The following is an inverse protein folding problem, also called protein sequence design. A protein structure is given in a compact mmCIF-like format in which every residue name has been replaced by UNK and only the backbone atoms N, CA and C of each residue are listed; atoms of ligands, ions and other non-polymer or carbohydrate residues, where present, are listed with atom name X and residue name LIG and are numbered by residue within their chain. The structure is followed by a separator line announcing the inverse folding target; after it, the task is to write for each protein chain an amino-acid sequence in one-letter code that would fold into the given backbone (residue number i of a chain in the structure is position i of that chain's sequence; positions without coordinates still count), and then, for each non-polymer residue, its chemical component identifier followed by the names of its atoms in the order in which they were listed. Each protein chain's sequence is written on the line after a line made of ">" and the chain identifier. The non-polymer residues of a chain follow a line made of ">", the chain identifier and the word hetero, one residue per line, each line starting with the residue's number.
data_IF_615108748556
#
_entry.id   IF_615108748556
#
_cell.length_a   1.000
_cell.length_b   1.000
_cell.length_c   1.000
_cell.angle_alpha   90.00
_cell.angle_beta   90.00
_cell.angle_gamma   90.00
#
_symmetry.space_group_name_H-M   'P 1'
#
loop_
_entity.id
_entity.type
_entity.pdbx_description
1 polymer ?
#
# COMPACT_ATOMS: atom_id res chain seq x y z
N UNK A 1 -39.74 -10.00 -8.68
CA UNK A 1 -38.03 -9.13 -8.02
C UNK A 1 -37.65 -9.12 -9.63
N UNK A 2 -36.73 -9.95 -10.67
CA UNK A 2 -36.66 -9.32 -11.59
C UNK A 2 -37.23 -8.50 -12.52
N UNK A 3 -38.56 -8.97 -12.86
CA UNK A 3 -39.57 -8.11 -13.18
C UNK A 3 -39.67 -6.94 -13.16
N UNK A 4 -39.52 -6.03 -11.94
CA UNK A 4 -39.43 -4.92 -11.45
C UNK A 4 -38.33 -4.23 -11.26
N UNK A 5 -36.96 -5.11 -12.14
CA UNK A 5 -35.99 -4.77 -11.91
C UNK A 5 -35.00 -4.49 -10.76
N UNK A 6 -35.57 -5.38 -9.80
CA UNK A 6 -35.03 -5.14 -8.38
C UNK A 6 -34.42 -6.32 -8.22
N UNK A 7 -32.47 -5.93 -8.25
CA UNK A 7 -31.81 -6.84 -8.14
C UNK A 7 -31.47 -6.98 -6.63
N UNK A 8 -30.49 -8.51 -6.12
CA UNK A 8 -30.12 -8.15 -5.19
C UNK A 8 -28.28 -7.57 -5.05
N UNK A 9 -27.75 -7.15 -3.73
CA UNK A 9 -26.56 -6.65 -3.91
C UNK A 9 -25.92 -8.06 -3.19
N UNK A 10 -24.89 -7.85 -3.77
CA UNK A 10 -24.05 -8.84 -2.68
C UNK A 10 -22.76 -8.91 -2.23
N UNK A 11 -22.13 -9.00 -1.34
CA UNK A 11 -21.05 -8.92 -0.88
C UNK A 11 -19.63 -9.54 -1.44
N UNK A 12 -18.24 -9.53 -2.27
CA UNK A 12 -17.48 -9.90 -2.18
C UNK A 12 -16.38 -9.43 -1.36
N UNK A 13 -14.87 -9.91 -1.65
CA UNK A 13 -13.75 -10.10 -1.34
C UNK A 13 -12.71 -9.57 -2.20
N UNK A 14 -12.01 -7.86 -1.76
CA UNK A 14 -11.26 -7.39 -2.51
C UNK A 14 -9.85 -8.19 -3.31
N UNK A 15 -9.83 -7.73 -4.63
CA UNK A 15 -9.08 -7.90 -5.32
C UNK A 15 -7.43 -7.59 -5.30
N UNK A 16 -6.62 -8.41 -5.91
CA UNK A 16 -4.83 -8.14 -5.01
C UNK A 16 -4.52 -6.50 -5.32
N UNK A 17 -5.29 -6.42 -6.46
CA UNK A 17 -4.99 -4.92 -7.11
C UNK A 17 -5.55 -3.54 -6.63
N UNK A 18 -6.62 -3.99 -5.91
CA UNK A 18 -7.47 -2.94 -5.14
C UNK A 18 -6.83 -2.84 -3.63
N UNK A 19 -6.27 -3.82 -3.27
CA UNK A 19 -5.56 -4.35 -1.72
C UNK A 19 -4.17 -3.36 -2.05
N UNK A 20 -3.93 -3.60 -3.09
CA UNK A 20 -2.13 -3.16 -3.13
C UNK A 20 -2.63 -1.21 -3.05
N UNK A 21 -3.80 -0.79 -3.74
CA UNK A 21 -3.99 0.36 -3.73
C UNK A 21 -4.28 1.12 -2.45
N UNK A 22 -4.90 0.21 -1.94
CA UNK A 22 -5.55 0.71 -0.21
C UNK A 22 -4.37 0.70 0.79
N UNK A 23 -3.45 0.03 0.18
CA UNK A 23 -2.04 -0.35 1.16
C UNK A 23 -0.76 0.93 0.58
N UNK A 24 -1.15 1.37 -0.75
CA UNK A 24 -0.94 2.83 -1.02
C UNK A 24 0.92 2.36 -2.02
N UNK A 25 0.81 1.55 -2.19
CA UNK A 25 1.27 1.14 -3.56
C UNK A 25 1.08 1.52 -5.06
N UNK A 26 2.20 1.86 -5.94
CA UNK A 26 1.89 2.73 -6.85
C UNK A 26 0.86 1.86 -8.27
N UNK A 27 0.18 2.72 -8.72
CA UNK A 27 -0.27 1.87 -9.86
C UNK A 27 -0.11 0.75 -10.71
N UNK A 28 1.22 1.40 -11.00
CA UNK A 28 2.09 0.04 -11.66
C UNK A 28 3.09 -0.96 -11.45
N UNK A 29 2.78 -1.06 -9.83
CA UNK A 29 3.43 -2.27 -8.64
C UNK A 29 2.56 -3.42 -9.35
N UNK A 30 4.15 -4.08 -9.59
CA UNK A 30 3.58 -5.77 -9.99
C UNK A 30 3.81 -6.70 -9.00
N UNK A 31 3.13 -7.51 -8.37
CA UNK A 31 3.26 -8.57 -7.24
C UNK A 31 3.30 -9.45 -8.19
N UNK A 32 4.24 -10.23 -8.45
CA UNK A 32 4.30 -11.84 -8.79
C UNK A 32 3.93 -12.81 -7.74
N UNK A 33 3.70 -13.96 -8.14
CA UNK A 33 2.84 -15.42 -7.61
C UNK A 33 1.76 -15.58 -7.68
N UNK A 34 1.47 -16.11 -6.40
CA UNK A 34 -0.10 -17.12 -6.52
C UNK A 34 -0.90 -15.76 -5.71
N UNK A 35 -2.73 -16.26 -6.33
CA UNK A 35 -3.13 -14.49 -5.36
C UNK A 35 -2.94 -14.90 -3.89
N UNK A 36 -3.16 -16.41 -3.41
CA UNK A 36 -2.45 -16.14 -2.10
C UNK A 36 -1.66 -15.55 -1.12
N UNK A 37 -0.11 -15.92 -2.08
CA UNK A 37 0.85 -14.72 -1.75
C UNK A 37 0.86 -13.75 -1.51
N UNK A 38 -0.11 -13.50 -2.77
CA UNK A 38 -0.23 -11.93 -3.10
C UNK A 38 -0.77 -11.33 -1.77
N UNK A 39 -1.72 -11.75 -1.44
CA UNK A 39 -2.89 -11.50 -0.42
C UNK A 39 -2.06 -10.80 1.02
N UNK A 40 -1.23 -12.13 1.29
CA UNK A 40 -0.26 -12.67 2.39
C UNK A 40 0.65 -11.22 2.88
N UNK A 41 1.72 -11.07 1.15
CA UNK A 41 2.42 -10.26 1.08
C UNK A 41 2.05 -8.67 1.36
N UNK A 42 0.57 -8.40 0.46
CA UNK A 42 0.26 -7.08 1.11
C UNK A 42 -0.12 -6.93 2.25
N UNK A 43 -1.17 -8.12 2.80
CA UNK A 43 -1.04 -7.35 4.46
C UNK A 43 -0.43 -7.66 4.95
N UNK A 44 0.87 -8.03 5.35
CA UNK A 44 2.06 -7.74 5.87
C UNK A 44 2.85 -6.75 5.78
N UNK A 45 2.58 -5.76 4.79
CA UNK A 45 3.92 -5.16 4.59
C UNK A 45 3.58 -3.89 5.14
N UNK A 46 4.55 -2.80 5.12
CA UNK A 46 4.32 -1.58 5.73
C UNK A 46 3.78 -0.83 4.17
N UNK A 47 3.23 0.56 4.34
CA UNK A 47 2.18 1.03 3.43
C UNK A 47 3.48 2.00 2.81
N UNK A 48 3.74 1.94 1.80
CA UNK A 48 5.32 2.95 1.24
C UNK A 48 5.10 4.22 1.70
N UNK A 49 4.13 5.06 1.94
CA UNK A 49 3.76 6.26 1.96
C UNK A 49 4.19 6.39 3.38
N UNK A 50 4.27 5.46 4.51
CA UNK A 50 4.70 5.74 5.67
C UNK A 50 6.51 6.02 5.91
N UNK A 51 6.59 4.86 4.87
CA UNK A 51 8.32 4.34 4.87
C UNK A 51 8.70 5.71 4.13
N UNK A 52 8.02 6.59 3.09
CA UNK A 52 9.05 7.65 2.39
C UNK A 52 9.54 8.06 3.13
N UNK A 53 8.13 9.20 4.26
CA UNK A 53 8.11 9.87 5.54
C UNK A 53 9.01 9.93 6.31
N UNK A 54 9.21 8.32 6.84
CA UNK A 54 10.15 8.27 7.85
C UNK A 54 11.52 8.65 6.84
N UNK A 55 11.99 8.12 5.99
CA UNK A 55 13.35 8.00 5.00
C UNK A 55 13.71 9.84 4.72
N UNK A 56 13.00 10.72 4.67
CA UNK A 56 12.63 12.05 4.20
C UNK A 56 12.95 12.43 5.38
N UNK A 57 12.15 12.48 6.23
CA UNK A 57 12.28 13.02 7.93
C UNK A 57 13.89 12.44 8.80
N UNK A 58 14.44 11.49 8.36
CA UNK A 58 15.64 10.50 8.58
C UNK A 58 17.22 11.32 8.26
N UNK A 59 16.69 11.39 6.97
CA UNK A 59 17.89 11.91 5.94
C UNK A 59 18.12 13.80 6.56
N UNK A 60 17.12 14.44 6.70
CA UNK A 60 17.13 15.47 6.77
C UNK A 60 17.99 15.70 8.73
N UNK A 61 17.39 14.89 9.27
CA UNK A 61 17.93 14.43 10.64
C UNK A 61 19.24 14.80 10.81
N UNK A 62 19.43 13.19 10.12
CA UNK A 62 21.48 12.65 9.81
C UNK A 62 21.96 13.76 9.11
N UNK A 63 21.33 14.32 8.63
CA UNK A 63 21.85 15.75 7.20
C UNK A 63 22.34 17.00 8.44
N UNK A 64 21.55 17.42 9.35
CA UNK A 64 21.96 18.22 9.87
C UNK A 64 22.93 17.54 11.12
N UNK A 65 23.11 16.44 11.62
CA UNK A 65 23.93 15.98 12.22
C UNK A 65 25.27 16.09 11.81
N UNK A 66 25.49 15.76 10.84
CA UNK A 66 26.62 16.05 10.11
C UNK A 66 27.35 17.05 9.98
N UNK A 67 26.53 18.26 9.71
CA UNK A 67 27.19 19.30 9.52
C UNK A 67 27.13 20.25 10.59
N UNK A 68 26.63 19.46 11.97
CA UNK A 68 27.28 20.23 12.73
C UNK A 68 28.32 19.72 13.65
N UNK A 69 28.87 18.49 13.01
CA UNK A 69 30.19 18.05 13.91
C UNK A 69 31.25 18.43 12.77
N UNK A 70 30.90 18.65 11.33
CA UNK A 70 31.92 19.01 10.93
C UNK A 70 32.28 20.72 10.74
N UNK A 71 31.50 21.82 11.72
CA UNK A 71 31.62 23.13 12.09
C UNK A 71 32.21 23.14 13.63
#
# INVERSE_FOLDING_TARGET
>A
MAHYGIGDILMRMLYSNELLKIQGFSEDYVLLGSDSDKKKFIGNSISPIYVQRWIETFGKAVGKSLKQEAA
#
